data_IF_063776499434
#
_entry.id   IF_063776499434
#
_cell.length_a   1.000
_cell.length_b   1.000
_cell.length_c   1.000
_cell.angle_alpha   90.00
_cell.angle_beta   90.00
_cell.angle_gamma   90.00
#
_symmetry.space_group_name_H-M   'P 1'
#
loop_
_entity.id
_entity.type
_entity.pdbx_description
1 polymer ?
#
# COMPACT_ATOMS: atom_id res chain seq x y z
N UNK A 1 3.72 -4.14 4.25
CA UNK A 1 3.63 -4.38 2.37
C UNK A 1 2.64 -5.30 2.77
N UNK A 2 1.83 -5.31 1.40
CA UNK A 2 0.74 -6.31 0.96
C UNK A 2 1.29 -6.96 0.36
N UNK A 3 0.92 -8.32 0.55
CA UNK A 3 1.06 -9.75 -0.30
C UNK A 3 0.90 -9.24 -1.95
N UNK A 4 1.55 -9.27 -2.91
CA UNK A 4 1.54 -9.22 -4.16
C UNK A 4 0.36 -9.75 -4.62
N UNK A 5 -0.39 -9.01 -5.52
CA UNK A 5 -1.52 -9.11 -6.15
C UNK A 5 -1.33 -9.00 -7.88
N UNK A 6 -1.48 -9.67 -8.34
CA UNK A 6 -1.19 -9.78 -10.10
C UNK A 6 -2.12 -9.33 -10.90
N UNK A 7 -3.36 -8.99 -10.06
CA UNK A 7 -4.67 -8.69 -10.81
C UNK A 7 -4.35 -7.09 -10.88
N UNK A 8 -4.21 -6.99 -9.55
CA UNK A 8 -3.99 -5.32 -8.99
C UNK A 8 -2.79 -4.86 -9.46
N UNK A 9 -2.13 -5.65 -9.72
CA UNK A 9 -0.51 -4.73 -10.73
C UNK A 9 -0.42 -4.76 -11.80
N UNK A 10 -1.51 -5.40 -12.29
CA UNK A 10 -2.00 -5.69 -13.66
C UNK A 10 -2.92 -4.50 -14.21
N UNK A 11 -3.83 -4.02 -13.22
CA UNK A 11 -4.59 -3.18 -12.96
C UNK A 11 -4.00 -1.54 -12.78
N UNK A 12 -2.65 -1.79 -12.86
CA UNK A 12 -1.93 -0.14 -12.63
C UNK A 12 -1.51 0.02 -11.14
N UNK A 13 -2.21 -0.85 -10.07
CA UNK A 13 -1.45 -0.60 -8.60
C UNK A 13 -0.53 -0.54 -8.95
N UNK A 14 0.13 0.26 -7.65
CA UNK A 14 1.64 0.58 -7.36
C UNK A 14 2.43 -1.04 -6.71
N UNK A 15 3.51 -1.51 -6.87
CA UNK A 15 4.20 -2.32 -6.67
C UNK A 15 5.20 -1.76 -6.40
N UNK A 16 6.14 -2.53 -5.48
CA UNK A 16 7.58 -2.35 -4.73
C UNK A 16 8.30 -3.64 -4.77
N UNK A 17 9.85 -3.80 -4.81
CA UNK A 17 10.28 -4.51 -4.36
C UNK A 17 10.45 -4.76 -2.52
N UNK A 18 10.86 -5.93 -2.15
CA UNK A 18 11.78 -5.98 -0.23
C UNK A 18 11.72 -4.91 -0.13
N UNK A 19 12.90 -4.07 -0.50
CA UNK A 19 13.84 -3.22 -0.30
C UNK A 19 12.79 -1.45 -0.63
N UNK A 20 11.45 -1.66 -1.00
CA UNK A 20 11.04 -0.52 -1.17
C UNK A 20 10.94 0.07 -2.97
N UNK A 21 11.65 -0.57 -3.79
CA UNK A 21 12.12 0.14 -4.71
C UNK A 21 10.23 -0.01 -6.02
N UNK A 22 10.26 1.12 -6.25
CA UNK A 22 9.06 1.06 -7.13
C UNK A 22 9.69 0.29 -8.32
N UNK A 23 8.31 -0.71 -8.54
CA UNK A 23 8.45 -1.25 -9.93
C UNK A 23 7.65 -0.49 -10.75
N UNK A 24 8.23 -0.69 -12.25
CA UNK A 24 7.93 -0.26 -13.14
C UNK A 24 6.40 -0.77 -13.78
N UNK A 25 6.01 -1.41 -15.43
CA UNK A 25 4.92 -1.73 -15.66
C UNK A 25 5.62 -3.34 -15.36
N UNK A 26 4.30 -4.30 -14.86
CA UNK A 26 4.27 -5.53 -14.94
C UNK A 26 3.45 -6.16 -16.22
N UNK A 27 4.28 -6.91 -16.76
CA UNK A 27 3.64 -7.74 -18.31
C UNK A 27 3.79 -8.85 -17.79
N UNK A 28 2.78 -9.92 -18.06
CA UNK A 28 2.16 -10.90 -17.71
C UNK A 28 2.25 -11.55 -19.13
N UNK A 29 3.48 -12.53 -19.38
CA UNK A 29 3.39 -13.28 -20.83
C UNK A 29 2.71 -14.75 -20.77
N UNK A 30 2.12 -14.91 -19.78
CA UNK A 30 1.07 -16.36 -20.24
C UNK A 30 1.97 -17.59 -19.45
N UNK A 31 1.26 -18.58 -19.97
CA UNK A 31 1.90 -19.99 -18.82
C UNK A 31 3.33 -20.38 -20.01
N UNK A 32 4.72 -19.87 -19.31
CA UNK A 32 5.82 -20.25 -19.92
C UNK A 32 6.14 -21.64 -19.02
N UNK A 33 6.65 -22.72 -19.46
CA UNK A 33 7.49 -24.14 -18.94
C UNK A 33 8.41 -23.85 -17.80
N UNK A 34 8.87 -22.74 -17.59
CA UNK A 34 9.89 -22.35 -16.69
C UNK A 34 9.07 -21.66 -15.03
N UNK A 35 8.27 -21.11 -15.36
CA UNK A 35 7.11 -21.03 -14.52
C UNK A 35 7.35 -19.64 -13.87
N UNK A 36 8.39 -18.58 -14.51
CA UNK A 36 8.69 -17.35 -14.62
C UNK A 36 7.72 -16.77 -15.73
N UNK A 37 6.64 -16.19 -15.75
CA UNK A 37 5.71 -15.46 -16.84
C UNK A 37 5.84 -13.87 -16.82
N UNK A 38 5.93 -13.49 -15.32
CA UNK A 38 5.92 -11.99 -15.41
C UNK A 38 7.68 -11.51 -15.86
N UNK A 39 7.45 -10.74 -16.85
CA UNK A 39 8.56 -9.33 -16.95
C UNK A 39 8.56 -7.81 -16.30
N UNK A 40 9.33 -7.49 -15.17
CA UNK A 40 9.14 -6.29 -14.44
C UNK A 40 10.13 -5.80 -14.38
N UNK A 41 9.97 -4.22 -14.67
CA UNK A 41 11.10 -3.38 -14.58
C UNK A 41 11.29 -2.80 -12.84
N UNK A 42 12.89 -3.24 -12.56
CA UNK A 42 13.16 -2.13 -11.03
C UNK A 42 14.09 -2.00 -10.66
N UNK A 43 14.32 -0.81 -10.67
CA UNK A 43 16.12 -0.25 -10.10
C UNK A 43 16.80 -0.34 -11.67
N UNK A 44 16.40 0.26 -13.10
CA UNK A 44 16.37 0.00 -13.99
C UNK A 44 16.71 -1.38 -14.78
N UNK A 45 16.70 -2.76 -14.29
CA UNK A 45 16.98 -3.55 -15.22
C UNK A 45 15.28 -4.30 -14.93
N UNK A 46 15.41 -5.66 -15.55
CA UNK A 46 14.05 -5.99 -16.03
C UNK A 46 14.56 -7.51 -15.39
N UNK A 47 13.65 -7.90 -14.55
CA UNK A 47 13.77 -9.19 -13.40
C UNK A 47 12.44 -9.85 -14.33
N UNK A 48 12.47 -11.34 -14.05
CA UNK A 48 11.51 -12.33 -14.50
C UNK A 48 10.96 -12.77 -12.98
N UNK A 49 9.65 -12.76 -13.10
CA UNK A 49 9.31 -13.41 -11.75
C UNK A 49 7.75 -14.46 -12.06
N UNK A 50 7.88 -14.94 -10.89
CA UNK A 50 6.72 -16.03 -11.06
C UNK A 50 5.39 -15.15 -11.01
N UNK A 51 4.04 -15.99 -11.36
CA UNK A 51 2.83 -15.24 -10.99
C UNK A 51 2.09 -14.83 -9.87
N UNK A 52 2.96 -15.67 -8.56
CA UNK A 52 3.06 -15.11 -7.09
C UNK A 52 3.93 -13.78 -6.77
N UNK A 53 4.73 -13.06 -7.88
CA UNK A 53 5.32 -12.19 -7.56
C UNK A 53 7.26 -12.59 -7.11
N UNK A 54 7.03 -14.06 -6.51
CA UNK A 54 8.65 -14.39 -6.42
C UNK A 54 9.77 -14.09 -7.10
N UNK A 55 10.98 -14.00 -7.23
CA UNK A 55 11.92 -13.78 -7.75
C UNK A 55 12.61 -15.47 -7.83
N UNK A 56 12.90 -16.06 -7.13
CA UNK A 56 12.62 -17.69 -7.43
C UNK A 56 11.81 -18.48 -7.25
N UNK A 57 11.73 -19.46 -7.76
CA UNK A 57 10.50 -20.42 -7.79
C UNK A 57 10.89 -21.50 -6.88
N UNK A 58 11.50 -21.43 -6.02
CA UNK A 58 11.32 -22.53 -4.82
C UNK A 58 11.27 -21.97 -3.08
N UNK A 59 10.62 -21.24 -3.72
CA UNK A 59 9.81 -20.54 -2.20
C UNK A 59 10.44 -20.00 -1.48
N UNK A 60 12.35 -19.90 -2.28
CA UNK A 60 13.09 -19.15 -1.01
C UNK A 60 12.74 -17.96 -1.31
N UNK A 61 12.95 -16.66 -0.34
CA UNK A 61 12.45 -15.37 0.10
C UNK A 61 14.10 -14.47 -0.68
N UNK A 62 13.95 -13.69 -1.53
CA UNK A 62 14.47 -13.08 -2.07
C UNK A 62 14.16 -11.23 -1.76
N UNK A 63 15.28 -10.57 -1.82
CA UNK A 63 14.64 -9.34 -1.54
C UNK A 63 14.13 -8.34 -2.67
N UNK A 64 14.39 -9.35 -4.06
CA UNK A 64 13.62 -8.56 -5.56
C UNK A 64 12.25 -8.76 -5.28
N UNK A 65 11.42 -9.93 -4.52
CA UNK A 65 10.15 -10.21 -4.27
C UNK A 65 9.02 -9.43 -4.35
N UNK A 66 8.21 -9.29 -4.91
CA UNK A 66 7.01 -8.23 -5.20
C UNK A 66 6.31 -7.62 -4.02
N UNK A 67 5.82 -6.90 -4.35
CA UNK A 67 4.90 -6.43 -3.31
C UNK A 67 3.66 -5.53 -3.50
N UNK A 68 2.46 -5.06 -3.17
CA UNK A 68 2.06 -4.15 -3.24
C UNK A 68 2.38 -2.76 -2.32
N UNK A 69 2.81 -1.98 -2.60
CA UNK A 69 2.87 -0.60 -2.45
C UNK A 69 2.04 -0.33 -1.42
N UNK A 70 2.48 0.15 0.25
CA UNK A 70 1.82 0.82 1.31
C UNK A 70 0.97 1.76 -0.05
N UNK A 71 -0.64 1.61 0.33
CA UNK A 71 -1.80 2.48 0.19
C UNK A 71 -1.45 3.87 1.34
N UNK A 72 -1.55 5.15 0.82
CA UNK A 72 -1.38 6.19 1.52
C UNK A 72 -2.87 5.78 2.10
N UNK A 73 -3.15 6.24 3.50
CA UNK A 73 -4.24 6.47 4.23
C UNK A 73 -4.81 7.43 3.92
N UNK A 74 -6.44 7.63 4.22
CA UNK A 74 -7.14 8.15 3.68
C UNK A 74 -8.18 8.72 4.73
N UNK A 75 -8.93 10.20 4.79
CA UNK A 75 -9.85 10.25 6.09
C UNK A 75 -9.18 10.93 7.14
N UNK A 76 -9.69 11.60 8.26
CA UNK A 76 -9.54 12.48 9.24
C UNK A 76 -9.78 12.08 10.35
N UNK A 77 -8.64 12.06 11.59
CA UNK A 77 -9.15 11.64 12.98
C UNK A 77 -9.12 13.21 13.93
N UNK A 78 -10.33 12.87 14.49
CA UNK A 78 -10.34 14.12 15.58
C UNK A 78 -9.88 13.21 16.39
N UNK A 79 -8.78 13.57 17.56
CA UNK A 79 -8.44 13.29 18.57
C UNK A 79 -9.21 14.39 19.89
N UNK A 80 -9.70 13.91 20.55
CA UNK A 80 -10.57 15.00 21.69
C UNK A 80 -9.52 14.06 23.20
N UNK A 81 -9.55 15.26 24.31
CA UNK A 81 -9.13 15.03 25.13
C UNK A 81 -10.04 14.33 26.42
N UNK A 82 -11.15 13.85 26.30
CA UNK A 82 -11.99 13.35 27.50
C UNK A 82 -12.94 12.65 26.33
N UNK A 83 -12.88 12.11 25.29
CA UNK A 83 -13.22 11.48 24.80
C UNK A 83 -12.90 10.16 23.80
N UNK A 84 -13.04 9.33 23.42
CA UNK A 84 -12.55 8.59 21.96
C UNK A 84 -12.55 9.27 20.60
N UNK A 85 -11.41 8.77 19.97
CA UNK A 85 -11.17 9.79 18.60
C UNK A 85 -12.22 9.01 17.95
N UNK A 86 -12.48 10.00 16.42
CA UNK A 86 -13.69 9.71 15.67
C UNK A 86 -12.86 10.05 14.42
N UNK A 87 -13.37 8.80 13.68
CA UNK A 87 -12.27 8.88 12.20
C UNK A 87 -14.04 9.50 11.36
N UNK A 88 -13.34 10.07 10.31
CA UNK A 88 -14.49 10.44 9.26
C UNK A 88 -13.38 10.78 7.91
N UNK A 89 -14.52 10.81 7.05
CA UNK A 89 -13.75 10.43 5.76
C UNK A 89 -13.45 11.90 4.75
N UNK A 90 -14.05 12.42 5.53
CA UNK A 90 -13.99 14.23 4.57
C UNK A 90 -13.33 15.04 5.94
N UNK A 91 -12.64 16.22 5.47
CA UNK A 91 -12.30 17.42 6.71
C UNK A 91 -13.63 17.76 7.18
N UNK A 92 -14.62 18.15 6.02
CA UNK A 92 -16.01 18.76 5.87
C UNK A 92 -17.02 18.18 7.72
N UNK A 93 -16.91 16.92 7.62
CA UNK A 93 -17.35 16.01 8.65
C UNK A 93 -16.80 16.04 9.94
N UNK A 94 -15.39 15.92 9.76
CA UNK A 94 -14.76 16.16 10.91
C UNK A 94 -14.87 17.86 11.44
N UNK A 95 -15.17 18.43 10.82
CA UNK A 95 -15.09 20.21 11.29
C UNK A 95 -17.01 20.19 11.56
N UNK A 96 -17.80 19.30 10.93
CA UNK A 96 -18.80 19.67 11.67
C UNK A 96 -19.26 18.57 13.48
N UNK A 97 -18.51 17.73 13.32
CA UNK A 97 -18.53 16.74 14.41
C UNK A 97 -18.19 17.31 15.82
N UNK A 98 -17.38 18.35 15.33
CA UNK A 98 -16.68 19.31 16.33
C UNK A 98 -17.38 20.09 17.26
N UNK A 99 -18.88 20.18 17.12
CA UNK A 99 -19.97 21.05 17.71
C UNK A 99 -20.42 20.61 18.86
N UNK A 100 -19.66 19.44 19.76
CA UNK A 100 -20.20 18.94 20.82
C UNK A 100 -19.62 19.64 21.92
N UNK A 101 -20.66 20.11 22.60
CA UNK A 101 -20.51 20.70 24.16
C UNK A 101 -19.08 20.24 24.49
N UNK A 102 -19.23 18.92 25.36
CA UNK A 102 -18.26 18.11 26.07
C UNK A 102 -16.88 17.57 25.75
N UNK A 103 -17.00 17.95 23.99
CA UNK A 103 -15.76 16.96 23.35
C UNK A 103 -14.80 18.14 22.96
N UNK A 104 -13.77 18.34 23.70
CA UNK A 104 -12.36 19.45 23.44
C UNK A 104 -11.97 18.46 22.74
N UNK A 105 -11.67 18.93 21.59
CA UNK A 105 -10.95 18.44 20.27
C UNK A 105 -9.28 18.94 20.07
N UNK A 106 -8.27 18.43 20.58
CA UNK A 106 -6.80 18.85 20.68
C UNK A 106 -6.22 18.71 19.41
N UNK A 107 -6.62 18.14 17.99
CA UNK A 107 -6.05 17.79 17.21
C UNK A 107 -7.09 17.42 16.07
N UNK A 108 -6.74 17.62 14.77
CA UNK A 108 -7.09 17.18 13.60
C UNK A 108 -6.02 16.32 13.04
N UNK A 109 -5.74 15.46 12.49
CA UNK A 109 -5.43 14.70 11.81
C UNK A 109 -5.28 13.98 10.26
N UNK A 110 -4.68 14.47 9.72
CA UNK A 110 -5.46 14.14 7.93
C UNK A 110 -4.44 13.14 7.80
N UNK A 111 -5.12 11.98 7.67
CA UNK A 111 -4.15 10.60 7.49
C UNK A 111 -3.43 10.23 5.72
N UNK A 112 -3.76 11.37 5.06
CA UNK A 112 -3.25 11.44 3.75
C UNK A 112 -1.57 11.58 3.76
N UNK A 113 -0.88 12.33 5.28
CA UNK A 113 0.11 12.24 5.45
C UNK A 113 1.03 11.03 5.64
N UNK A 114 -0.10 9.86 5.94
CA UNK A 114 0.33 8.65 6.41
C UNK A 114 0.58 7.58 5.14
N UNK A 115 1.42 6.49 5.10
CA UNK A 115 1.16 5.14 4.63
C UNK A 115 0.47 4.00 5.59
N UNK A 116 -0.26 3.27 4.91
CA UNK A 116 -0.24 2.15 5.74
C UNK A 116 0.46 1.36 6.10
N UNK A 117 0.81 0.72 7.57
CA UNK A 117 1.65 0.04 8.11
C UNK A 117 2.97 1.04 8.92
N UNK A 118 2.60 2.36 8.59
CA UNK A 118 2.95 3.66 9.50
C UNK A 118 2.54 3.04 10.97
N UNK A 119 3.41 2.84 12.00
CA UNK A 119 2.83 2.49 13.27
C UNK A 119 2.73 4.07 14.09
N UNK A 120 1.84 4.43 14.46
CA UNK A 120 1.73 5.70 14.95
C UNK A 120 2.00 5.54 16.68
#
# INVERSE_FOLDING_TARGET
MDKFDLEKALAGEKVVNKKGEVAGKVVDFGDFDDGYSLRVLIGGEVGEFTRAGTYFSNDDVSDKDLFMAPKKLSGFVNVYRDVSPSYHNTKIQANTTDNWPTAHRVALIDLSQFEQGHGL
#
